data_IF_883624449501
#
_entry.id   IF_883624449501
#
_cell.length_a   1.000
_cell.length_b   1.000
_cell.length_c   1.000
_cell.angle_alpha   90.00
_cell.angle_beta   90.00
_cell.angle_gamma   90.00
#
_symmetry.space_group_name_H-M   'P 1'
#
loop_
_entity.id
_entity.type
_entity.pdbx_description
1 polymer ?
#
# COMPACT_ATOMS: atom_id res chain seq x y z
N UNK A 1 -5.21 53.38 -24.07
CA UNK A 1 -4.64 52.16 -24.26
C UNK A 1 -4.74 50.92 -23.29
N UNK A 2 -5.96 50.80 -23.08
CA UNK A 2 -6.22 50.15 -21.95
C UNK A 2 -5.63 48.63 -21.99
N UNK A 3 -5.11 47.91 -20.83
CA UNK A 3 -4.40 47.01 -20.34
C UNK A 3 -5.39 45.76 -20.80
N UNK A 4 -5.09 45.19 -22.11
CA UNK A 4 -5.87 43.83 -22.41
C UNK A 4 -5.09 42.28 -21.33
N UNK A 5 -3.72 42.81 -21.04
CA UNK A 5 -2.86 41.52 -20.27
C UNK A 5 -3.70 40.86 -19.05
N UNK A 6 -4.02 41.63 -18.41
CA UNK A 6 -4.36 41.04 -16.92
C UNK A 6 -6.02 39.85 -17.09
N UNK A 7 -6.86 40.24 -17.68
CA UNK A 7 -7.28 39.15 -18.12
C UNK A 7 -7.54 37.81 -18.56
N UNK A 8 -6.47 37.94 -19.04
CA UNK A 8 -6.25 36.44 -20.22
C UNK A 8 -5.18 35.46 -19.08
N UNK A 9 -4.37 36.39 -18.32
CA UNK A 9 -3.38 35.51 -17.41
C UNK A 9 -4.21 34.68 -16.26
N UNK A 10 -5.68 35.62 -15.60
CA UNK A 10 -6.00 35.24 -14.67
C UNK A 10 -7.33 33.91 -14.85
N UNK A 11 -7.93 34.11 -16.62
CA UNK A 11 -8.65 33.28 -17.14
C UNK A 11 -7.51 31.74 -17.09
N UNK A 12 -6.37 31.85 -17.67
CA UNK A 12 -5.80 30.67 -18.06
C UNK A 12 -5.25 30.02 -16.91
N UNK A 13 -5.01 31.07 -15.71
CA UNK A 13 -4.35 30.27 -14.07
C UNK A 13 -5.83 29.53 -13.72
N UNK A 14 -6.94 29.94 -13.92
CA UNK A 14 -7.93 28.84 -13.23
C UNK A 14 -8.26 28.07 -14.07
N UNK A 15 -8.04 28.16 -14.98
CA UNK A 15 -8.16 26.92 -16.38
C UNK A 15 -7.26 25.72 -15.93
N UNK A 16 -6.36 26.20 -15.83
CA UNK A 16 -4.69 25.32 -15.25
C UNK A 16 -5.13 24.99 -14.19
N UNK A 17 -5.92 25.64 -12.83
CA UNK A 17 -6.05 24.83 -11.27
C UNK A 17 -6.88 23.92 -11.09
N UNK A 18 -8.18 24.21 -11.99
CA UNK A 18 -9.41 23.51 -12.30
C UNK A 18 -8.68 22.04 -13.19
N UNK A 19 -8.47 22.10 -14.15
CA UNK A 19 -7.75 20.88 -14.97
C UNK A 19 -6.96 20.49 -13.99
N UNK A 20 -5.85 20.89 -13.42
CA UNK A 20 -5.06 19.95 -12.53
C UNK A 20 -6.08 19.60 -11.37
N UNK A 21 -6.87 19.82 -10.92
CA UNK A 21 -7.54 19.95 -9.24
C UNK A 21 -8.28 17.80 -10.53
N UNK A 22 -8.88 18.39 -11.24
CA UNK A 22 -9.64 17.34 -12.12
C UNK A 22 -8.68 15.99 -12.11
N UNK A 23 -7.83 15.93 -12.95
CA UNK A 23 -6.63 15.28 -13.39
C UNK A 23 -5.56 14.74 -12.44
N UNK A 24 -5.95 15.27 -10.89
CA UNK A 24 -5.29 15.19 -9.80
C UNK A 24 -6.11 14.19 -9.27
N UNK A 25 -7.46 14.64 -9.23
CA UNK A 25 -8.36 13.62 -8.25
C UNK A 25 -8.71 12.73 -8.85
N UNK A 26 -8.69 12.21 -10.38
CA UNK A 26 -8.57 11.24 -11.15
C UNK A 26 -7.42 10.12 -11.16
N UNK A 27 -6.28 10.91 -11.10
CA UNK A 27 -5.65 9.66 -11.11
C UNK A 27 -4.74 9.25 -9.26
N UNK A 28 -5.58 10.56 -8.30
CA UNK A 28 -5.42 9.81 -6.88
C UNK A 28 -6.81 8.63 -7.17
N UNK A 29 -7.72 8.91 -7.39
CA UNK A 29 -8.46 7.88 -7.44
C UNK A 29 -8.06 6.59 -7.78
N UNK A 30 -7.58 6.42 -9.18
CA UNK A 30 -7.57 5.08 -9.68
C UNK A 30 -6.35 5.21 -8.91
N UNK A 31 -5.41 5.65 -8.29
CA UNK A 31 -4.60 4.71 -7.90
C UNK A 31 -4.38 4.41 -6.69
N UNK A 32 -5.11 4.83 -5.35
CA UNK A 32 -5.95 4.25 -4.65
C UNK A 32 -6.28 3.01 -4.51
N UNK A 33 -7.27 3.17 -5.65
CA UNK A 33 -8.16 2.01 -5.70
C UNK A 33 -7.49 0.79 -6.62
N UNK A 34 -6.53 0.74 -7.23
CA UNK A 34 -5.01 0.01 -7.26
C UNK A 34 -4.68 -0.77 -6.38
N UNK A 35 -4.09 0.29 -5.11
CA UNK A 35 -3.56 0.01 -4.32
C UNK A 35 -4.62 -0.73 -2.98
N UNK A 36 -5.93 -0.77 -3.41
CA UNK A 36 -6.95 -1.41 -2.60
C UNK A 36 -7.16 -2.84 -3.22
N UNK A 37 -7.17 -2.68 -4.29
CA UNK A 37 -7.07 -4.11 -5.20
C UNK A 37 -5.83 -4.93 -4.62
N UNK A 38 -4.90 -4.66 -5.01
CA UNK A 38 -3.53 -5.24 -4.71
C UNK A 38 -3.37 -5.62 -3.08
N UNK A 39 -4.03 -4.86 -2.17
CA UNK A 39 -4.06 -4.80 -0.68
C UNK A 39 -5.01 -6.52 -0.64
N UNK A 40 -5.64 -6.30 -1.27
CA UNK A 40 -7.03 -7.57 -1.37
C UNK A 40 -6.32 -8.56 -2.19
N UNK A 41 -5.39 -8.32 -3.20
CA UNK A 41 -4.91 -9.73 -3.56
C UNK A 41 -3.83 -10.51 -2.77
N UNK A 42 -3.43 -9.40 -2.24
CA UNK A 42 -2.00 -9.93 -1.20
C UNK A 42 -2.82 -10.64 0.10
N UNK A 43 -4.23 -10.07 0.32
CA UNK A 43 -4.82 -10.90 1.49
C UNK A 43 -5.29 -11.99 1.16
N UNK A 44 -6.01 -12.44 -0.19
CA UNK A 44 -6.86 -13.45 -1.04
C UNK A 44 -5.54 -14.58 -1.24
N UNK A 45 -4.45 -14.49 -0.64
CA UNK A 45 -2.97 -15.28 -1.38
C UNK A 45 -2.83 -15.88 -2.61
N UNK A 46 -3.31 -15.00 -3.72
CA UNK A 46 -3.34 -15.17 -4.94
C UNK A 46 -1.84 -14.79 -5.16
N UNK A 47 -0.95 -15.95 -5.48
CA UNK A 47 0.40 -16.22 -5.63
C UNK A 47 0.75 -17.36 -6.86
N UNK A 48 1.17 -17.01 -7.46
CA UNK A 48 1.83 -18.30 -8.98
C UNK A 48 3.44 -17.91 -8.69
N UNK A 49 4.01 -18.84 -8.76
CA UNK A 49 5.65 -18.91 -9.13
C UNK A 49 5.78 -17.62 -9.91
N UNK A 50 5.31 -17.09 -11.32
CA UNK A 50 5.71 -15.72 -11.75
C UNK A 50 5.36 -14.40 -11.36
N UNK A 51 4.22 -14.63 -10.08
CA UNK A 51 4.09 -13.11 -9.61
C UNK A 51 4.37 -13.36 -8.20
N UNK A 52 5.19 -13.18 -7.35
CA UNK A 52 5.80 -13.34 -5.79
C UNK A 52 5.06 -11.85 -4.87
N UNK A 53 4.77 -12.57 -3.84
CA UNK A 53 4.30 -12.11 -3.26
C UNK A 53 4.86 -10.65 -2.87
N UNK A 54 6.43 -10.53 -2.91
CA UNK A 54 7.07 -9.59 -2.61
C UNK A 54 6.65 -8.52 -3.89
N UNK A 55 6.39 -8.39 -4.94
CA UNK A 55 6.19 -7.57 -5.85
C UNK A 55 4.78 -7.30 -5.56
N UNK A 56 3.80 -7.85 -5.21
CA UNK A 56 2.45 -7.11 -4.86
C UNK A 56 2.38 -6.59 -3.60
N UNK A 57 3.53 -6.83 -2.93
CA UNK A 57 3.50 -6.44 -1.71
C UNK A 57 4.50 -4.34 -1.78
N UNK A 58 5.25 -4.44 -2.99
CA UNK A 58 6.27 -3.16 -3.11
C UNK A 58 5.11 -2.54 -4.10
N UNK A 59 4.45 -3.18 -4.71
CA UNK A 59 3.44 -2.29 -5.54
C UNK A 59 2.41 -1.23 -5.07
N UNK A 60 1.85 -2.57 -3.69
CA UNK A 60 0.91 -1.80 -3.07
C UNK A 60 1.35 -0.60 -2.24
N UNK A 61 2.64 -0.45 -1.55
CA UNK A 61 3.17 0.79 -1.04
C UNK A 61 3.90 1.94 -1.96
N UNK A 62 4.35 1.39 -3.67
CA UNK A 62 4.28 2.39 -4.17
C UNK A 62 2.50 3.16 -4.59
N UNK A 63 2.07 2.42 -5.04
CA UNK A 63 0.69 2.78 -5.51
C UNK A 63 -0.21 4.09 -4.28
N UNK A 64 0.40 3.27 -2.92
CA UNK A 64 -0.31 3.67 -2.39
C UNK A 64 0.08 5.45 -1.93
N UNK A 65 1.41 4.91 -2.05
CA UNK A 65 2.55 6.55 -1.89
C UNK A 65 2.42 7.31 -3.20
N UNK A 66 1.92 6.94 -3.83
CA UNK A 66 2.31 7.27 -5.07
C UNK A 66 0.41 8.26 -5.68
N UNK A 67 -0.78 7.81 -5.15
CA UNK A 67 -2.00 8.04 -4.88
C UNK A 67 -2.01 9.17 -3.28
N UNK A 68 -0.93 9.22 -2.70
CA UNK A 68 -0.88 9.90 -1.88
C UNK A 68 -0.66 11.83 -2.18
N UNK A 69 0.30 11.76 -3.23
CA UNK A 69 1.37 12.84 -3.79
C UNK A 69 0.08 13.04 -4.69
N UNK A 70 -0.89 12.21 -5.15
CA UNK A 70 -1.78 13.07 -6.51
C UNK A 70 -2.64 13.76 -5.56
N UNK A 71 -3.28 12.98 -4.48
CA UNK A 71 -4.15 13.48 -3.16
C UNK A 71 -3.95 15.02 -2.69
N UNK A 72 -2.29 15.26 -2.54
CA UNK A 72 -2.20 16.22 -2.12
C UNK A 72 -2.02 17.66 -3.04
N UNK A 73 -2.16 16.71 -4.78
CA UNK A 73 -1.98 17.88 -5.69
C UNK A 73 -3.24 18.13 -5.68
N UNK A 74 -3.79 17.34 -5.78
CA UNK A 74 -5.79 17.62 -5.81
C UNK A 74 -6.25 18.72 -5.12
N UNK A 75 -5.64 17.87 -3.77
CA UNK A 75 -6.34 19.13 -2.56
C UNK A 75 -5.85 20.55 -2.85
N UNK A 76 -4.13 20.33 -3.02
CA UNK A 76 -3.19 21.93 -3.65
C UNK A 76 -4.41 22.34 -4.38
N UNK A 77 -4.20 21.70 -5.98
CA UNK A 77 -5.23 22.89 -6.60
C UNK A 77 -6.40 23.27 -6.48
N UNK A 78 -7.24 22.58 -5.94
CA UNK A 78 -8.75 22.95 -5.33
C UNK A 78 -8.67 24.35 -4.10
N UNK A 79 -7.21 24.03 -3.37
CA UNK A 79 -7.30 25.29 -2.79
C UNK A 79 -6.87 26.63 -2.92
N UNK A 80 -5.98 26.69 -4.39
CA UNK A 80 -5.71 27.35 -4.67
C UNK A 80 -6.24 28.26 -5.68
N UNK A 81 -7.59 27.54 -6.32
CA UNK A 81 -8.15 28.17 -7.49
C UNK A 81 -9.21 29.03 -6.72
N UNK A 82 -8.88 30.30 -8.03
CA UNK A 82 -9.62 31.42 -7.84
C UNK A 82 -11.11 31.25 -8.15
N UNK A 83 -11.49 30.30 -9.10
CA UNK A 83 -12.82 30.32 -9.39
C UNK A 83 -14.03 29.83 -8.26
N UNK A 84 -13.33 28.50 -7.20
CA UNK A 84 -14.09 28.33 -5.94
C UNK A 84 -14.07 28.58 -5.05
N UNK A 85 -13.49 29.83 -4.62
CA UNK A 85 -13.21 30.85 -3.88
C UNK A 85 -13.07 30.17 -2.31
N UNK A 86 -12.59 28.79 -2.50
CA UNK A 86 -12.34 28.19 -1.00
C UNK A 86 -11.55 28.54 -0.04
N UNK A 87 -12.16 28.93 0.81
CA UNK A 87 -11.38 29.30 1.92
C UNK A 87 -10.70 28.06 2.63
N UNK A 88 -9.19 28.64 3.87
CA UNK A 88 -9.10 27.02 4.21
C UNK A 88 -9.69 26.32 5.53
N UNK A 89 -10.71 27.40 5.50
CA UNK A 89 -12.11 26.60 6.24
C UNK A 89 -12.72 25.36 5.25
N UNK A 90 -12.85 25.62 4.32
CA UNK A 90 -13.95 25.09 3.68
C UNK A 90 -13.04 24.11 3.24
N UNK A 91 -11.80 23.54 3.38
CA UNK A 91 -10.78 22.92 3.03
C UNK A 91 -10.58 21.87 3.60
N UNK A 92 -10.84 22.52 5.10
CA UNK A 92 -10.23 21.32 6.57
C UNK A 92 -11.56 21.22 7.55
N UNK A 93 -12.51 21.70 6.78
CA UNK A 93 -13.73 21.58 7.71
C UNK A 93 -14.48 20.35 7.05
N UNK A 94 -15.31 19.45 7.26
CA UNK A 94 -15.76 18.92 6.56
C UNK A 94 -17.62 19.58 6.65
N UNK A 95 -18.17 19.28 5.53
CA UNK A 95 -19.42 19.79 4.97
C UNK A 95 -20.03 21.72 6.08
N UNK A 96 -18.86 22.40 5.76
CA UNK A 96 -18.77 23.54 5.65
C UNK A 96 -18.64 24.90 4.26
N UNK A 97 -18.59 23.39 3.48
CA UNK A 97 -18.39 24.47 2.30
C UNK A 97 -19.85 24.45 1.33
N UNK A 98 -19.82 26.06 1.25
CA UNK A 98 -20.95 26.50 0.25
C UNK A 98 -21.58 25.42 -1.02
N UNK A 99 -20.61 25.06 -1.84
CA UNK A 99 -20.72 24.26 -3.09
C UNK A 99 -21.43 22.68 -2.45
N UNK A 100 -21.96 22.24 -2.95
CA UNK A 100 -22.56 20.86 -2.49
C UNK A 100 -21.78 20.16 -1.00
N UNK A 101 -22.22 20.72 0.09
CA UNK A 101 -20.90 20.17 1.26
C UNK A 101 -21.58 19.54 1.70
N UNK A 102 -21.96 18.13 1.43
CA UNK A 102 -22.08 17.04 1.79
C UNK A 102 -21.28 15.63 0.55
N UNK A 103 -21.00 16.48 -0.69
CA UNK A 103 -19.74 16.04 -1.30
C UNK A 103 -18.43 16.37 -1.19
N UNK A 104 -18.42 17.66 -1.40
CA UNK A 104 -17.27 17.79 -0.37
C UNK A 104 -16.78 17.90 0.95
N UNK A 105 -17.49 17.63 1.43
CA UNK A 105 -16.86 16.88 3.16
C UNK A 105 -16.59 15.96 3.37
N UNK A 106 -17.36 14.62 1.98
CA UNK A 106 -17.30 13.24 1.94
C UNK A 106 -15.32 13.14 1.82
N UNK A 107 -14.70 14.40 0.78
CA UNK A 107 -13.60 14.36 0.15
C UNK A 107 -12.63 14.58 1.11
N UNK A 108 -13.20 15.42 2.70
CA UNK A 108 -12.26 16.37 3.47
C UNK A 108 -12.35 14.90 4.48
N UNK A 109 -13.12 13.88 4.61
CA UNK A 109 -13.72 12.80 5.59
C UNK A 109 -13.02 11.59 5.04
N UNK A 110 -12.26 11.64 3.80
CA UNK A 110 -11.88 10.36 2.97
C UNK A 110 -10.19 10.84 3.06
N UNK A 111 -9.67 12.47 3.08
CA UNK A 111 -9.01 12.61 3.27
C UNK A 111 -8.00 11.96 4.63
N UNK A 112 -8.81 12.51 5.87
CA UNK A 112 -8.16 12.43 6.99
C UNK A 112 -8.18 10.97 7.49
N UNK A 113 -9.19 10.26 6.83
CA UNK A 113 -9.34 8.84 7.33
C UNK A 113 -7.87 8.25 6.02
N UNK A 114 -7.66 8.41 4.99
CA UNK A 114 -6.26 8.32 4.49
C UNK A 114 -5.19 8.59 5.44
N UNK A 115 -5.14 10.09 5.62
CA UNK A 115 -3.79 10.18 6.86
C UNK A 115 -3.43 9.37 7.96
N UNK A 116 -5.06 9.05 8.47
CA UNK A 116 -4.85 8.63 9.75
C UNK A 116 -4.77 6.83 8.93
N UNK A 117 -4.97 6.07 8.11
CA UNK A 117 -4.34 4.34 7.62
C UNK A 117 -2.79 5.00 7.26
N UNK A 118 -2.04 6.33 6.39
CA UNK A 118 -1.20 6.34 6.24
C UNK A 118 -0.01 6.73 7.53
N UNK A 119 -0.45 7.76 9.01
CA UNK A 119 0.39 7.73 10.13
C UNK A 119 0.31 6.50 10.52
N UNK A 120 -0.73 5.73 10.43
CA UNK A 120 -0.82 4.54 11.39
C UNK A 120 0.40 3.24 11.33
N UNK A 121 0.39 2.91 9.39
CA UNK A 121 1.16 2.41 8.58
C UNK A 121 2.54 3.00 9.52
N UNK A 122 3.24 4.53 8.98
CA UNK A 122 4.61 4.75 9.63
C UNK A 122 4.63 4.27 11.27
N UNK A 123 3.97 4.16 12.05
CA UNK A 123 3.65 4.05 13.56
C UNK A 123 3.38 2.61 14.23
N UNK A 124 3.08 1.93 12.86
CA UNK A 124 3.40 -0.03 13.01
C UNK A 124 3.89 -0.46 14.40
N UNK A 125 4.93 -0.26 14.41
CA UNK A 125 6.30 -0.69 15.04
C UNK A 125 5.97 -0.54 16.51
N UNK A 126 5.12 1.13 16.96
CA UNK A 126 5.06 1.99 18.02
C UNK A 126 3.51 1.21 18.34
N UNK A 127 2.32 1.13 17.55
CA UNK A 127 1.19 0.95 18.15
C UNK A 127 0.74 -0.37 17.97
N UNK A 128 1.48 -1.01 17.17
CA UNK A 128 1.05 -3.03 17.50
C UNK A 128 0.62 -3.11 16.57
N UNK A 129 1.04 -4.35 15.90
CA UNK A 129 -0.33 -5.19 14.82
C UNK A 129 -1.91 -5.20 15.08
N UNK A 130 -2.55 -5.37 16.17
CA UNK A 130 -3.81 -5.41 16.56
C UNK A 130 -4.22 -3.94 16.07
N UNK A 131 -3.89 -2.73 16.92
CA UNK A 131 -4.72 -1.83 16.46
C UNK A 131 -4.17 -1.03 14.97
N UNK A 132 -2.97 -1.09 14.36
CA UNK A 132 -2.75 -0.98 13.16
C UNK A 132 -3.46 -1.60 11.79
N UNK A 133 -4.09 -2.92 12.10
CA UNK A 133 -4.27 -3.91 11.15
C UNK A 133 -5.97 -3.17 10.94
N UNK A 134 -6.82 -2.73 12.43
CA UNK A 134 -7.99 -1.83 12.61
C UNK A 134 -8.03 -0.85 11.83
N UNK A 135 -6.92 0.42 12.11
CA UNK A 135 -6.71 1.09 11.17
C UNK A 135 -6.70 1.31 10.04
N UNK A 136 -6.16 0.26 9.26
CA UNK A 136 -5.58 -0.18 8.15
C UNK A 136 -6.77 -0.47 7.26
N UNK A 137 -7.86 -0.86 7.79
CA UNK A 137 -9.01 -1.34 7.36
C UNK A 137 -10.14 0.01 7.16
N UNK A 138 -9.91 0.80 7.78
CA UNK A 138 -10.12 2.52 6.96
C UNK A 138 -10.13 3.08 5.63
N UNK A 139 -9.49 2.13 5.50
CA UNK A 139 -8.83 2.54 3.82
C UNK A 139 -10.02 1.87 2.85
N UNK A 140 -10.90 0.69 3.28
CA UNK A 140 -12.21 0.42 2.72
C UNK A 140 -13.27 1.70 2.90
N UNK A 141 -13.58 2.29 3.88
CA UNK A 141 -13.88 3.60 4.36
C UNK A 141 -13.56 4.89 2.93
N UNK A 142 -12.06 4.85 3.03
CA UNK A 142 -11.59 6.07 2.20
C UNK A 142 -11.55 5.49 0.40
N UNK A 143 -11.61 4.71 0.61
CA UNK A 143 -12.20 4.31 -0.99
C UNK A 143 -13.73 4.10 -1.51
N UNK A 144 -14.62 4.06 -0.29
CA UNK A 144 -16.28 4.24 -0.46
C UNK A 144 -16.15 6.16 -0.41
N UNK A 145 -16.10 6.48 0.48
CA UNK A 145 -16.36 8.33 0.64
C UNK A 145 -15.54 8.59 -0.43
N UNK A 146 -14.14 8.69 -1.39
CA UNK A 146 -13.83 9.36 -2.70
C UNK A 146 -14.42 8.62 -3.45
N UNK A 147 -15.35 7.51 -3.78
CA UNK A 147 -15.87 7.33 -4.79
C UNK A 147 -17.16 8.09 -4.41
N UNK A 148 -17.80 8.36 -3.58
CA UNK A 148 -18.79 9.06 -3.41
C UNK A 148 -18.91 10.52 -4.02
N UNK A 149 -17.55 10.68 -2.83
CA UNK A 149 -17.07 12.29 -3.55
C UNK A 149 -17.13 12.52 -4.79
N UNK A 150 -15.85 11.67 -5.53
CA UNK A 150 -15.96 11.98 -6.99
C UNK A 150 -17.07 11.35 -7.89
N UNK A 151 -18.12 11.08 -7.56
CA UNK A 151 -19.67 10.96 -8.29
C UNK A 151 -20.22 11.85 -8.24
N UNK A 152 -19.78 12.41 -6.61
CA UNK A 152 -20.55 13.99 -6.68
C UNK A 152 -20.35 15.09 -6.62
N UNK A 153 -19.16 15.46 -7.20
CA UNK A 153 -18.60 16.42 -7.40
C UNK A 153 -18.08 16.48 -9.01
N UNK A 154 -17.12 15.17 -9.46
CA UNK A 154 -17.07 15.63 -10.78
C UNK A 154 -17.89 15.84 -11.56
N UNK A 155 -17.60 16.57 -12.98
CA UNK A 155 -18.37 17.08 -13.90
C UNK A 155 -18.43 15.70 -14.66
N UNK A 156 -16.89 15.27 -14.81
CA UNK A 156 -16.73 13.92 -15.86
C UNK A 156 -17.79 12.42 -15.64
N UNK A 157 -18.00 12.41 -14.75
CA UNK A 157 -19.06 11.48 -14.18
C UNK A 157 -20.45 11.16 -15.13
N UNK A 158 -20.83 12.09 -16.00
CA UNK A 158 -21.65 12.24 -17.08
C UNK A 158 -21.51 11.77 -18.30
N UNK A 159 -19.71 11.77 -18.41
CA UNK A 159 -19.25 10.95 -19.71
C UNK A 159 -19.26 9.20 -19.16
N UNK A 160 -19.05 8.83 -20.50
CA UNK A 160 -19.21 6.78 -20.33
C UNK A 160 -17.72 6.48 -19.87
N UNK A 161 -16.56 7.16 -19.99
CA UNK A 161 -15.64 6.84 -19.53
C UNK A 161 -15.24 7.04 -18.20
N UNK A 162 -16.08 8.28 -17.73
CA UNK A 162 -15.37 8.79 -16.33
C UNK A 162 -16.69 7.89 -15.03
N UNK A 163 -17.49 7.29 -15.76
CA UNK A 163 -18.25 6.45 -14.94
C UNK A 163 -17.69 4.96 -14.84
N UNK A 164 -17.05 4.94 -16.11
CA UNK A 164 -16.75 3.57 -16.01
C UNK A 164 -15.46 3.05 -15.24
N UNK A 165 -14.84 3.80 -14.83
CA UNK A 165 -13.40 4.16 -13.75
C UNK A 165 -14.29 3.66 -12.34
N UNK A 166 -15.07 4.69 -12.34
CA UNK A 166 -15.92 4.06 -10.95
C UNK A 166 -16.45 2.63 -11.04
N UNK A 167 -17.52 2.26 -11.69
CA UNK A 167 -17.83 0.98 -11.90
C UNK A 167 -16.74 0.06 -11.75
N UNK A 168 -15.47 -0.03 -12.44
CA UNK A 168 -14.93 -0.81 -12.74
C UNK A 168 -13.73 -0.85 -11.70
N UNK A 169 -13.62 0.04 -10.71
CA UNK A 169 -13.09 -0.19 -9.14
C UNK A 169 -14.06 -0.56 -8.46
N UNK A 170 -15.32 -0.51 -8.15
CA UNK A 170 -16.25 -0.66 -7.55
C UNK A 170 -16.86 -1.99 -7.55
N UNK A 171 -16.11 -2.85 -8.68
CA UNK A 171 -17.12 -3.97 -8.67
C UNK A 171 -15.53 -5.06 -8.80
N UNK A 172 -14.11 -4.05 -9.16
CA UNK A 172 -12.69 -5.68 -8.77
C UNK A 172 -13.20 -5.62 -7.18
N UNK A 173 -13.59 -3.93 -6.43
CA UNK A 173 -12.89 -4.20 -4.86
C UNK A 173 -13.95 -5.20 -4.36
N UNK A 174 -15.68 -4.71 -4.78
CA UNK A 174 -16.62 -5.54 -4.11
C UNK A 174 -16.26 -7.15 -4.38
N UNK A 175 -16.34 -7.39 -5.85
CA UNK A 175 -15.68 -9.22 -5.78
C UNK A 175 -14.91 -9.70 -5.09
N UNK A 176 -13.86 -8.81 -5.19
CA UNK A 176 -12.34 -9.39 -4.45
C UNK A 176 -12.41 -8.94 -2.95
N UNK A 177 -13.04 -8.44 -2.09
CA UNK A 177 -14.05 -7.87 -1.03
C UNK A 177 -14.90 -9.72 -0.59
N UNK A 178 -16.48 -9.86 -1.68
CA UNK A 178 -17.16 -10.62 -1.43
C UNK A 178 -16.43 -12.13 -1.60
N UNK A 179 -15.34 -12.06 -2.65
CA UNK A 179 -14.67 -13.52 -2.62
C UNK A 179 -13.71 -13.99 -1.37
N UNK A 180 -13.34 -13.05 -0.86
CA UNK A 180 -12.85 -13.22 0.40
C UNK A 180 -13.60 -13.60 1.75
N UNK A 181 -14.79 -13.22 1.40
CA UNK A 181 -15.57 -13.50 2.67
C UNK A 181 -16.17 -14.75 2.44
N UNK A 182 -16.48 -15.53 1.42
CA UNK A 182 -16.98 -17.04 1.02
C UNK A 182 -15.89 -17.71 0.69
N UNK A 183 -14.45 -17.39 0.56
CA UNK A 183 -13.61 -18.70 0.69
C UNK A 183 -12.96 -18.52 2.27
N UNK A 184 -12.91 -19.21 3.01
CA UNK A 184 -12.59 -19.17 4.27
C UNK A 184 -10.90 -19.60 3.76
N UNK A 185 -10.32 -18.98 4.01
CA UNK A 185 -8.43 -19.18 4.16
C UNK A 185 -8.46 -20.72 4.41
N UNK A 186 -8.34 -22.16 3.99
CA UNK A 186 -8.68 -23.28 4.74
C UNK A 186 -7.10 -23.15 6.07
N UNK A 187 -7.85 -23.24 7.02
CA UNK A 187 -7.13 -23.69 8.39
C UNK A 187 -6.24 -25.08 8.38
N UNK A 188 -6.16 -25.55 7.20
CA UNK A 188 -5.86 -27.05 6.90
C UNK A 188 -4.21 -26.78 6.87
N UNK A 189 -3.55 -25.87 6.50
CA UNK A 189 -2.23 -26.02 6.44
C UNK A 189 -1.21 -25.68 7.57
N UNK A 190 -2.04 -25.06 8.38
CA UNK A 190 -1.57 -25.14 9.94
C UNK A 190 -1.51 -26.25 11.19
N UNK A 191 -1.80 -27.75 10.55
CA UNK A 191 -2.29 -28.76 11.19
C UNK A 191 -1.43 -30.13 10.39
N UNK A 192 -0.78 -29.64 9.69
CA UNK A 192 0.48 -30.53 9.28
C UNK A 192 1.23 -30.58 10.19
N UNK A 193 0.91 -31.71 11.41
CA UNK A 193 2.10 -32.41 12.30
C UNK A 193 3.44 -32.27 11.39
N UNK A 194 3.87 -31.30 12.36
CA UNK A 194 5.68 -31.26 12.10
C UNK A 194 5.72 -33.10 12.55
N UNK A 195 6.02 -33.78 11.46
CA UNK A 195 6.04 -35.52 11.69
C UNK A 195 7.26 -35.73 12.90
N UNK A 196 6.63 -35.72 13.91
CA UNK A 196 7.56 -36.21 14.93
C UNK A 196 8.74 -36.92 14.59
N UNK A 197 10.13 -36.20 14.55
CA UNK A 197 11.32 -36.93 13.97
C UNK A 197 11.24 -38.12 15.31
N UNK A 198 11.24 -39.33 14.57
CA UNK A 198 11.18 -40.31 15.79
C UNK A 198 12.46 -40.36 16.69
N UNK A 199 12.45 -40.00 18.12
CA UNK A 199 13.05 -39.93 18.83
C UNK A 199 14.59 -40.78 18.48
N UNK A 200 15.59 -40.52 18.60
CA UNK A 200 17.11 -41.08 18.10
C UNK A 200 17.31 -42.47 19.24
N UNK A 201 16.43 -43.51 18.73
CA UNK A 201 16.64 -44.54 19.84
C UNK A 201 16.54 -45.85 19.39
N UNK A 202 16.03 -45.85 18.36
CA UNK A 202 15.83 -46.65 16.94
C UNK A 202 16.70 -47.22 15.76
N UNK A 203 17.18 -48.27 15.53
CA UNK A 203 18.28 -48.39 14.32
C UNK A 203 17.71 -48.70 13.28
N UNK A 204 15.88 -48.51 13.39
CA UNK A 204 15.43 -48.52 12.54
C UNK A 204 15.30 -47.22 11.76
N UNK A 205 15.16 -46.08 12.82
CA UNK A 205 15.08 -44.79 12.14
C UNK A 205 16.16 -44.42 11.56
N UNK A 206 17.28 -44.49 11.49
CA UNK A 206 18.49 -43.85 11.01
C UNK A 206 18.23 -44.16 9.24
N UNK A 207 17.58 -45.49 8.85
CA UNK A 207 17.30 -45.98 7.47
C UNK A 207 16.21 -45.15 6.98
N UNK A 208 15.35 -43.94 7.33
CA UNK A 208 14.13 -43.89 6.90
C UNK A 208 14.54 -41.76 6.93
N UNK A 209 15.71 -41.47 7.04
CA UNK A 209 15.75 -40.58 7.16
C UNK A 209 16.69 -40.13 6.25
N UNK A 210 17.03 -40.95 5.75
CA UNK A 210 18.26 -41.21 4.42
C UNK A 210 18.13 -41.14 2.87
N UNK A 211 16.85 -41.36 2.92
CA UNK A 211 15.83 -41.12 1.33
C UNK A 211 15.17 -39.85 1.48
N UNK A 212 15.26 -39.23 2.26
CA UNK A 212 14.03 -38.00 2.43
C UNK A 212 14.80 -36.79 2.22
N UNK A 213 16.18 -36.85 1.79
CA UNK A 213 16.86 -35.84 1.13
C UNK A 213 17.32 -35.62 -0.15
N UNK A 214 17.27 -35.02 -1.00
CA UNK A 214 17.41 -34.65 -2.41
C UNK A 214 18.70 -34.07 -2.18
N UNK A 215 19.54 -34.82 -2.65
CA UNK A 215 20.64 -33.77 -3.16
C UNK A 215 21.93 -33.00 -2.89
N UNK A 216 22.00 -33.00 -1.52
CA UNK A 216 23.72 -32.69 -0.78
C UNK A 216 24.93 -33.97 -0.95
N UNK A 217 25.46 -33.73 -1.81
CA UNK A 217 26.57 -34.43 -2.42
C UNK A 217 27.57 -34.67 -0.73
N UNK A 218 27.70 -35.39 -0.44
CA UNK A 218 28.63 -35.30 1.13
C UNK A 218 30.09 -35.15 0.57
N UNK A 219 31.32 -34.34 0.82
CA UNK A 219 32.32 -34.49 0.81
C UNK A 219 33.19 -35.41 1.31
N UNK A 220 34.25 -35.80 -0.13
CA UNK A 220 34.86 -37.21 0.29
C UNK A 220 36.00 -36.96 1.58
N UNK A 221 36.22 -38.16 2.15
CA UNK A 221 37.13 -38.10 3.23
C UNK A 221 38.67 -38.36 2.57
N UNK A 222 39.37 -37.04 2.72
CA UNK A 222 40.65 -37.22 2.39
C UNK A 222 41.64 -37.35 3.46
N UNK A 223 42.48 -37.97 3.05
CA UNK A 223 43.47 -38.67 4.30
C UNK A 223 44.73 -37.56 4.87
N UNK A 224 44.79 -38.21 5.93
CA UNK A 224 45.88 -37.01 6.93
C UNK A 224 47.21 -36.87 6.47
N UNK A 225 47.49 -35.94 5.95
CA UNK A 225 49.38 -36.05 6.38
C UNK A 225 49.70 -34.79 7.01
N UNK A 226 50.99 -34.56 7.66
CA UNK A 226 51.68 -33.72 7.62
C UNK A 226 51.43 -32.57 8.43
N UNK A 227 52.22 -32.89 9.76
CA UNK A 227 53.00 -31.95 10.90
C UNK A 227 53.55 -30.76 10.12
N UNK A 228 53.88 -28.86 10.66
CA UNK A 228 54.85 -28.56 11.04
C UNK A 228 54.34 -27.43 11.58
N UNK A 229 54.87 -27.42 13.32
CA UNK A 229 55.22 -26.54 14.19
C UNK A 229 55.99 -25.27 13.58
N UNK A 230 55.58 -24.19 13.78
CA UNK A 230 56.56 -23.30 14.36
C UNK A 230 55.24 -22.00 14.53
N UNK A 231 56.38 -21.42 15.85
CA UNK A 231 55.98 -20.75 17.47
C UNK A 231 55.93 -19.02 16.31
N UNK A 232 55.69 -18.51 17.54
CA UNK A 232 56.21 -17.03 17.61
C UNK A 232 55.28 -15.48 17.09
N UNK A 233 54.83 -15.01 17.76
CA UNK A 233 54.95 -13.88 18.87
C UNK A 233 54.48 -13.11 18.81
N UNK A 234 54.25 -12.26 20.44
CA UNK A 234 53.74 -10.94 20.76
C UNK A 234 53.84 -9.68 20.27
N UNK A 235 52.89 -8.88 20.27
CA UNK A 235 53.13 -7.67 20.78
C UNK A 235 51.17 -7.33 20.77
N UNK A 236 51.30 -6.85 22.33
CA UNK A 236 50.51 -5.58 22.81
C UNK A 236 50.66 -4.09 22.38
N UNK A 237 49.55 -3.13 22.20
CA UNK A 237 50.22 -1.97 23.24
C UNK A 237 48.51 -1.62 22.25
N UNK A 238 47.73 -0.99 23.00
CA UNK A 238 47.43 0.20 24.09
C UNK A 238 47.05 1.24 23.28
N UNK A 239 45.80 2.18 23.83
CA UNK A 239 45.79 3.54 24.19
C UNK A 239 44.96 4.21 22.44
N UNK A 240 44.03 5.08 23.24
CA UNK A 240 43.45 5.77 23.70
C UNK A 240 42.84 6.99 23.48
N UNK A 241 41.67 7.70 23.20
CA UNK A 241 41.33 9.19 22.84
C UNK A 241 41.34 9.67 21.58
N UNK A 242 40.05 10.21 21.54
CA UNK A 242 39.53 11.32 21.63
C UNK A 242 38.34 11.02 20.77
#
# INVERSE_FOLDING_TARGET
>A
MADTGGGRSVSAWSTLTWDTARAGGFAAYALLSLAVIAGLVLRNRWQSDRWPRLITTELHGFLSLLGLVFVTIHVLAVAVDPFTHFGLREVLLPFVSHYRPLWMGLGIVALYLLLAVWVSTRLRTRIGYRLWRQIHLLAFLVFAASTVHGIGTGSDTKTTWGLAIYLVAALAVGALSIRRLLVPVGRDERRRPVAACPCPGSAAALTRCRSTTPGRRAPSPGSPTGASTTTSSRRASSRARS
#
